data_IF_183782863694
#
_entry.id   IF_183782863694
#
_cell.length_a   1.000
_cell.length_b   1.000
_cell.length_c   1.000
_cell.angle_alpha   90.00
_cell.angle_beta   90.00
_cell.angle_gamma   90.00
#
_symmetry.space_group_name_H-M   'P 1'
#
loop_
_entity.id
_entity.type
_entity.pdbx_description
1 polymer ?
#
# COMPACT_ATOMS: atom_id res chain seq x y z
N UNK A 1 -0.71 29.42 3.35
CA UNK A 1 0.24 30.14 2.55
C UNK A 1 -1.00 31.43 1.76
N UNK A 2 -0.12 31.98 1.44
CA UNK A 2 -1.05 33.14 0.63
C UNK A 2 -0.89 33.00 -0.81
N UNK A 3 -1.96 33.01 -1.66
CA UNK A 3 -1.99 32.63 -3.27
C UNK A 3 -0.64 32.84 -3.81
N UNK A 4 -0.33 34.34 -3.33
CA UNK A 4 1.44 34.59 -3.89
C UNK A 4 2.21 33.89 -3.85
N UNK A 5 2.52 32.85 -2.55
CA UNK A 5 3.56 31.80 -2.03
C UNK A 5 3.55 31.09 -2.88
N UNK A 6 1.90 30.69 -3.37
CA UNK A 6 1.74 29.20 -4.02
C UNK A 6 2.64 29.36 -5.28
N UNK A 7 2.12 30.62 -6.22
CA UNK A 7 2.62 31.14 -7.53
C UNK A 7 4.05 30.93 -7.08
N UNK A 8 4.42 31.51 -6.69
CA UNK A 8 5.98 31.77 -6.55
C UNK A 8 6.71 30.51 -6.52
N UNK A 9 6.24 29.18 -5.65
CA UNK A 9 6.87 28.45 -5.74
C UNK A 9 6.59 27.52 -6.99
N UNK A 10 5.21 27.82 -7.49
CA UNK A 10 4.82 26.85 -8.85
C UNK A 10 5.99 27.16 -9.93
N UNK A 11 6.09 28.75 -10.14
CA UNK A 11 7.07 29.36 -10.60
C UNK A 11 8.43 28.70 -10.68
N UNK A 12 9.08 29.12 -9.59
CA UNK A 12 10.13 27.92 -9.21
C UNK A 12 10.32 26.61 -9.79
N UNK A 13 9.68 25.91 -9.28
CA UNK A 13 9.09 24.45 -9.75
C UNK A 13 9.30 24.27 -11.35
N UNK A 14 8.83 24.97 -11.84
CA UNK A 14 9.04 25.10 -13.66
C UNK A 14 10.27 25.28 -14.10
N UNK A 15 10.94 26.49 -13.65
CA UNK A 15 12.39 26.67 -13.82
C UNK A 15 12.85 25.47 -13.46
N UNK A 16 13.31 24.62 -12.31
CA UNK A 16 13.27 23.54 -11.91
C UNK A 16 13.27 22.32 -13.10
N UNK A 17 12.25 22.45 -13.28
CA UNK A 17 11.65 21.00 -14.60
C UNK A 17 12.56 21.10 -15.43
N UNK A 18 12.77 22.83 -15.83
CA UNK A 18 13.66 22.90 -17.06
C UNK A 18 14.79 22.19 -17.10
N UNK A 19 15.88 22.69 -15.45
CA UNK A 19 16.68 22.31 -15.65
C UNK A 19 16.81 20.55 -15.10
N UNK A 20 16.07 20.29 -14.89
CA UNK A 20 16.07 18.95 -14.67
C UNK A 20 15.51 18.07 -15.86
N UNK A 21 15.48 18.43 -16.60
CA UNK A 21 15.51 17.51 -18.37
C UNK A 21 16.24 17.52 -18.85
N UNK A 22 17.46 18.56 -18.16
CA UNK A 22 18.99 18.02 -19.02
C UNK A 22 19.78 17.35 -17.77
N UNK A 23 19.37 17.36 -16.47
CA UNK A 23 20.56 17.08 -15.25
C UNK A 23 19.73 15.58 -15.21
N UNK A 24 18.61 15.00 -15.08
CA UNK A 24 17.97 14.33 -14.54
C UNK A 24 17.88 14.45 -12.92
N UNK A 25 18.01 15.43 -12.73
CA UNK A 25 17.89 15.98 -11.02
C UNK A 25 16.39 16.66 -10.88
N UNK A 26 15.28 15.96 -10.08
CA UNK A 26 14.34 16.08 -9.58
C UNK A 26 14.00 16.76 -8.42
N UNK A 27 15.11 17.13 -7.53
CA UNK A 27 14.40 17.02 -6.48
C UNK A 27 14.29 18.27 -5.67
N UNK A 28 14.92 19.11 -6.42
CA UNK A 28 14.20 20.46 -6.10
C UNK A 28 12.78 21.29 -6.85
N UNK A 29 12.79 20.29 -7.71
CA UNK A 29 11.23 20.31 -8.71
C UNK A 29 10.05 19.88 -7.62
N UNK A 30 10.69 18.69 -7.08
CA UNK A 30 9.25 17.49 -6.71
C UNK A 30 9.53 18.59 -5.48
N UNK A 31 10.18 18.91 -4.11
CA UNK A 31 10.32 19.74 -3.19
C UNK A 31 9.10 21.01 -3.23
N UNK A 32 9.58 21.55 -4.27
CA UNK A 32 8.64 23.14 -4.47
C UNK A 32 7.18 22.71 -4.78
N UNK A 33 6.89 21.71 -5.58
CA UNK A 33 5.89 21.14 -5.70
C UNK A 33 4.72 20.97 -4.17
N UNK A 34 5.77 19.90 -4.15
CA UNK A 34 5.00 19.13 -2.69
C UNK A 34 4.57 20.48 -1.71
N UNK A 35 5.46 21.90 -1.45
CA UNK A 35 5.27 22.99 -0.54
C UNK A 35 4.27 23.67 -1.08
N UNK A 36 3.84 23.92 -2.41
CA UNK A 36 2.89 24.79 -3.08
C UNK A 36 1.52 24.02 -2.60
N UNK A 37 1.58 22.46 -2.84
CA UNK A 37 0.42 21.63 -2.85
C UNK A 37 0.19 21.83 -1.21
N UNK A 38 0.89 22.09 -0.36
CA UNK A 38 0.22 21.97 0.91
C UNK A 38 -1.13 22.98 1.15
N UNK A 39 -1.06 23.86 0.54
CA UNK A 39 -2.24 24.89 0.12
C UNK A 39 -3.01 24.67 -1.23
N UNK A 40 -4.15 23.82 -1.01
CA UNK A 40 -5.10 22.60 -2.21
C UNK A 40 -5.85 23.88 -2.60
N UNK A 41 -6.25 24.95 -1.92
CA UNK A 41 -7.10 25.82 -2.18
C UNK A 41 -6.16 27.01 -3.15
N UNK A 42 -4.98 27.46 -2.81
CA UNK A 42 -4.59 28.37 -4.45
C UNK A 42 -3.64 27.63 -5.50
N UNK A 43 -3.51 25.98 -5.10
CA UNK A 43 -2.48 25.05 -5.87
C UNK A 43 -3.68 24.73 -7.05
N UNK A 44 -4.76 24.31 -6.72
CA UNK A 44 -6.23 24.03 -7.86
C UNK A 44 -6.09 24.80 -8.95
N UNK A 45 -6.62 26.24 -8.95
CA UNK A 45 -6.64 26.90 -9.77
C UNK A 45 -5.11 27.20 -10.88
N UNK A 46 -4.01 27.10 -10.23
CA UNK A 46 -2.76 26.84 -11.02
C UNK A 46 -2.27 26.24 -11.55
N UNK A 47 -3.13 24.29 -11.09
CA UNK A 47 -2.76 23.54 -11.49
C UNK A 47 -3.58 23.55 -12.48
N UNK A 48 -4.88 23.69 -12.48
CA UNK A 48 -6.23 24.13 -13.77
C UNK A 48 -5.55 24.52 -15.00
N UNK A 49 -4.82 26.00 -14.48
CA UNK A 49 -4.08 27.03 -15.88
C UNK A 49 -3.09 25.67 -16.37
N UNK A 50 -2.37 25.65 -15.96
CA UNK A 50 -0.80 24.63 -16.46
C UNK A 50 -1.47 23.47 -17.28
N UNK A 51 -2.24 22.21 -16.97
CA UNK A 51 -2.96 21.06 -17.20
C UNK A 51 -3.36 21.66 -18.97
N UNK A 52 -3.95 23.28 -18.92
CA UNK A 52 -4.39 23.63 -20.13
C UNK A 52 -3.36 24.46 -21.42
N UNK A 53 -2.41 24.49 -20.49
CA UNK A 53 -1.25 24.66 -21.82
C UNK A 53 -0.49 24.14 -22.89
N UNK A 54 -0.07 24.61 -23.54
CA UNK A 54 0.70 24.19 -24.68
C UNK A 54 2.14 23.36 -24.58
N UNK A 55 2.47 23.72 -23.60
CA UNK A 55 4.04 23.64 -23.20
C UNK A 55 3.29 22.07 -22.19
N UNK A 56 4.33 20.82 -22.82
CA UNK A 56 4.22 19.90 -22.31
C UNK A 56 4.80 19.84 -20.93
N UNK A 57 6.09 20.75 -20.17
CA UNK A 57 6.54 21.15 -19.43
C UNK A 57 5.82 21.14 -18.22
N UNK A 58 4.77 22.37 -18.82
CA UNK A 58 3.81 23.03 -17.82
C UNK A 58 2.68 22.16 -17.25
N UNK A 59 1.93 21.21 -18.13
CA UNK A 59 1.01 20.28 -18.79
C UNK A 59 2.13 18.98 -17.27
N UNK A 60 3.05 18.30 -17.33
CA UNK A 60 3.37 17.58 -16.62
C UNK A 60 3.42 18.04 -14.73
N UNK A 61 3.82 19.01 -14.55
CA UNK A 61 4.34 20.46 -13.73
C UNK A 61 2.58 20.67 -12.84
N UNK A 62 1.71 20.64 -13.87
CA UNK A 62 -0.23 20.77 -13.69
C UNK A 62 -0.45 19.34 -13.07
N UNK A 63 0.27 18.58 -13.61
CA UNK A 63 -0.50 17.11 -13.38
C UNK A 63 -0.26 17.12 -12.11
N UNK A 64 1.66 17.08 -11.25
CA UNK A 64 2.01 16.49 -10.46
C UNK A 64 1.44 17.49 -9.25
N UNK A 65 1.44 19.62 -9.26
CA UNK A 65 0.84 19.62 -8.81
C UNK A 65 -0.90 19.34 -8.12
N UNK A 66 -1.60 19.18 -9.22
CA UNK A 66 -3.05 18.44 -8.66
C UNK A 66 -2.86 17.34 -8.07
N UNK A 67 -2.28 16.28 -8.24
CA UNK A 67 -2.02 14.97 -7.81
C UNK A 67 -1.65 14.98 -6.03
N UNK A 68 -0.28 16.04 -6.30
CA UNK A 68 -0.15 16.03 -4.30
C UNK A 68 -1.00 16.93 -3.64
N UNK A 69 -1.97 18.12 -4.46
CA UNK A 69 -3.18 19.02 -3.77
C UNK A 69 -3.57 18.40 -3.30
N UNK A 70 -4.37 16.95 -4.31
CA UNK A 70 -5.41 16.51 -3.92
C UNK A 70 -5.21 15.00 -3.05
N UNK A 71 -3.43 14.75 -2.93
CA UNK A 71 -3.71 13.67 -1.58
C UNK A 71 -3.85 14.21 -0.48
N UNK A 72 -3.83 16.14 -0.59
CA UNK A 72 -2.99 16.26 0.99
C UNK A 72 -4.56 17.07 1.07
N UNK A 73 -5.78 17.31 0.01
CA UNK A 73 -6.98 18.24 0.45
C UNK A 73 -8.17 17.78 -0.57
N UNK A 74 -9.11 16.76 0.72
CA UNK A 74 -9.85 16.22 -0.01
C UNK A 74 -10.51 17.13 -1.25
N UNK A 75 -11.10 18.32 -0.04
CA UNK A 75 -12.05 19.25 -0.30
C UNK A 75 -12.33 19.43 -2.29
N UNK A 76 -10.44 19.33 -2.78
CA UNK A 76 -10.69 19.51 -3.96
C UNK A 76 -10.09 18.15 -5.15
N UNK A 77 -10.84 17.02 -4.56
CA UNK A 77 -10.14 15.78 -5.31
C UNK A 77 -10.93 15.52 -6.42
N UNK A 78 -12.91 16.18 -6.34
CA UNK A 78 -13.49 16.22 -7.38
C UNK A 78 -13.44 16.93 -8.59
N UNK A 79 -12.73 17.81 -7.94
CA UNK A 79 -12.51 19.22 -9.09
C UNK A 79 -11.44 18.52 -10.31
N UNK A 80 -10.48 18.29 -9.25
CA UNK A 80 -9.17 17.78 -10.00
C UNK A 80 -9.02 16.77 -10.63
N UNK A 81 -9.95 16.12 -10.54
CA UNK A 81 -9.73 14.36 -10.91
C UNK A 81 -11.39 14.99 -12.26
N UNK A 82 -12.24 15.54 -12.38
CA UNK A 82 -12.65 16.30 -13.58
C UNK A 82 -11.79 16.66 -14.41
N UNK A 83 -11.14 17.37 -13.77
CA UNK A 83 -10.37 18.03 -15.06
C UNK A 83 -8.35 16.90 -15.55
N UNK A 84 -8.67 16.17 -15.16
CA UNK A 84 -6.94 15.25 -15.08
C UNK A 84 -8.08 14.55 -16.19
N UNK A 85 -9.34 13.88 -15.83
CA UNK A 85 -9.88 12.94 -16.68
C UNK A 85 -10.14 13.67 -18.27
N UNK A 86 -10.46 14.68 -18.13
CA UNK A 86 -10.50 15.49 -19.17
C UNK A 86 -9.13 15.90 -20.25
N UNK A 87 -7.60 16.50 -19.96
CA UNK A 87 -6.81 16.29 -19.71
C UNK A 87 -6.34 14.79 -20.48
N UNK A 88 -6.78 13.57 -19.71
CA UNK A 88 -7.05 12.58 -20.52
C UNK A 88 -7.35 12.03 -22.17
N UNK A 89 -8.02 12.86 -22.70
CA UNK A 89 -9.31 12.50 -23.65
C UNK A 89 -8.31 12.54 -24.62
N UNK A 90 -7.12 13.86 -24.61
CA UNK A 90 -6.27 14.48 -25.88
C UNK A 90 -4.93 14.92 -25.29
N UNK A 91 -4.46 14.03 -24.16
CA UNK A 91 -2.90 13.97 -24.21
C UNK A 91 -2.16 12.35 -24.98
N UNK A 92 -1.06 12.68 -25.69
CA UNK A 92 -0.36 11.98 -25.65
C UNK A 92 1.06 11.93 -25.47
N UNK A 93 1.38 12.70 -24.77
CA UNK A 93 2.91 13.36 -24.44
C UNK A 93 3.18 12.10 -23.27
N UNK A 94 4.27 11.01 -23.72
CA UNK A 94 4.11 10.07 -22.43
C UNK A 94 4.32 10.29 -21.28
N UNK A 95 5.65 10.90 -21.13
CA UNK A 95 5.76 12.23 -20.06
C UNK A 95 4.88 12.36 -18.69
N UNK A 96 3.85 13.33 -19.43
CA UNK A 96 2.76 13.72 -19.62
C UNK A 96 1.64 12.70 -18.91
N UNK A 97 1.56 12.02 -19.48
CA UNK A 97 0.95 10.55 -19.31
C UNK A 97 1.10 10.23 -17.67
N UNK A 98 2.54 10.18 -17.66
CA UNK A 98 2.88 9.43 -16.75
C UNK A 98 2.85 10.20 -15.11
N UNK A 99 2.93 11.59 -15.41
CA UNK A 99 2.57 12.56 -14.14
C UNK A 99 0.34 12.74 -13.94
N UNK A 100 -0.18 12.37 -15.28
CA UNK A 100 -1.53 12.09 -15.36
C UNK A 100 -1.72 10.99 -14.34
N UNK A 101 -1.37 9.85 -14.79
CA UNK A 101 -1.64 8.49 -14.32
C UNK A 101 -1.59 8.60 -12.71
N UNK A 102 -0.26 9.10 -12.38
CA UNK A 102 -0.65 9.51 -10.51
C UNK A 102 -0.65 9.84 -10.42
N UNK A 103 -1.10 11.18 -10.92
CA UNK A 103 -2.02 12.50 -10.17
C UNK A 103 -3.92 12.19 -9.96
N UNK A 104 -4.00 11.01 -10.70
CA UNK A 104 -5.73 10.54 -10.84
C UNK A 104 -5.57 9.62 -9.26
N UNK A 105 -4.71 8.90 -9.92
CA UNK A 105 -4.58 7.83 -8.54
C UNK A 105 -4.48 9.01 -7.29
N UNK A 106 -4.32 10.18 -6.87
CA UNK A 106 -4.09 10.48 -5.86
C UNK A 106 -5.38 11.10 -5.40
N UNK A 107 -6.02 11.49 -6.42
CA UNK A 107 -7.62 11.70 -6.28
C UNK A 107 -8.47 11.14 -5.59
N UNK A 108 -8.68 10.02 -5.75
CA UNK A 108 -9.26 8.69 -4.84
C UNK A 108 -10.53 8.83 -5.48
N UNK A 109 -10.84 9.22 -6.90
CA UNK A 109 -11.99 9.55 -7.78
C UNK A 109 -12.00 7.84 -8.65
N UNK A 110 -13.04 7.03 -8.51
CA UNK A 110 -13.18 6.12 -9.34
C UNK A 110 -13.23 6.32 -10.67
N UNK A 111 -13.92 7.51 -10.52
CA UNK A 111 -14.16 8.08 -12.45
C UNK A 111 -12.79 7.90 -13.18
N UNK A 112 -11.42 7.93 -12.86
CA UNK A 112 -9.93 7.99 -13.25
C UNK A 112 -9.78 6.29 -13.49
N UNK A 113 -10.89 5.29 -13.17
CA UNK A 113 -10.13 3.97 -13.93
C UNK A 113 -10.41 3.92 -15.38
N UNK A 114 -12.06 4.55 -15.97
CA UNK A 114 -11.67 4.42 -17.24
C UNK A 114 -10.20 4.72 -17.83
N UNK A 115 -10.12 5.83 -17.65
CA UNK A 115 -8.75 6.43 -17.87
C UNK A 115 -7.61 5.51 -18.10
N UNK A 116 -7.42 5.18 -16.87
CA UNK A 116 -6.20 3.84 -16.57
C UNK A 116 -6.36 2.38 -17.14
N UNK A 117 -8.02 1.89 -17.73
CA UNK A 117 -7.93 0.88 -18.36
C UNK A 117 -7.54 1.03 -19.85
N UNK A 118 -7.78 2.34 -20.21
CA UNK A 118 -7.38 2.64 -21.47
C UNK A 118 -5.65 2.74 -21.69
N UNK A 119 -5.06 3.20 -20.80
CA UNK A 119 -3.90 3.76 -20.78
C UNK A 119 -2.61 2.19 -20.41
N UNK A 120 -3.73 1.31 -19.88
CA UNK A 120 -2.76 -0.02 -19.80
C UNK A 120 -2.69 -0.76 -20.89
N UNK A 121 -2.99 0.15 -22.38
CA UNK A 121 -2.66 -0.85 -23.41
C UNK A 121 -2.01 0.27 -24.26
N UNK A 122 -1.29 1.38 -23.66
CA UNK A 122 -0.19 2.17 -24.42
C UNK A 122 1.25 1.88 -24.56
N UNK A 123 1.74 2.45 -26.09
CA UNK A 123 2.32 1.81 -26.30
C UNK A 123 3.84 1.95 -25.61
N UNK A 124 4.06 2.51 -24.64
CA UNK A 124 5.46 2.55 -24.17
C UNK A 124 5.11 1.72 -23.01
N UNK A 125 6.14 1.59 -22.49
CA UNK A 125 5.97 0.64 -20.97
C UNK A 125 6.30 1.24 -20.02
N UNK A 126 6.38 2.18 -19.95
CA UNK A 126 6.63 3.48 -18.78
C UNK A 126 5.48 3.72 -18.22
N UNK A 127 4.47 4.15 -19.31
CA UNK A 127 3.17 4.42 -18.94
C UNK A 127 2.72 3.24 -18.99
N UNK A 128 1.97 2.33 -19.20
CA UNK A 128 1.47 1.49 -18.35
C UNK A 128 2.34 0.64 -17.25
N UNK A 129 3.48 0.62 -16.91
CA UNK A 129 4.22 0.43 -15.34
C UNK A 129 3.51 1.31 -14.41
N UNK A 130 3.25 2.79 -15.14
CA UNK A 130 2.82 3.50 -13.98
C UNK A 130 1.46 3.43 -13.93
N UNK A 131 0.27 2.91 -14.50
CA UNK A 131 -0.79 2.46 -14.70
C UNK A 131 -0.41 1.28 -13.57
N UNK A 132 0.27 0.15 -14.02
CA UNK A 132 0.10 -1.03 -12.75
C UNK A 132 -0.17 -0.63 -11.57
N UNK A 133 0.88 0.43 -11.28
CA UNK A 133 1.86 0.58 -10.27
C UNK A 133 0.06 1.92 -9.49
N UNK A 134 -0.55 2.37 -10.37
CA UNK A 134 -1.59 3.69 -10.14
C UNK A 134 -3.25 3.00 -9.58
N UNK A 135 -3.29 1.90 -9.95
CA UNK A 135 -4.91 1.50 -10.32
C UNK A 135 -5.08 0.96 -8.20
N UNK A 136 -4.40 0.82 -7.56
CA UNK A 136 -4.89 1.05 -6.05
C UNK A 136 -5.60 1.87 -5.25
N UNK A 137 -5.44 2.72 -5.91
CA UNK A 137 -5.93 4.53 -5.45
C UNK A 137 -6.91 4.76 -5.23
N UNK A 138 -7.39 4.38 -6.97
CA UNK A 138 -8.62 4.63 -7.61
C UNK A 138 -9.26 3.88 -7.36
N UNK A 139 -9.16 1.93 -7.02
CA UNK A 139 -9.86 0.50 -7.20
C UNK A 139 -11.66 0.79 -7.01
N UNK A 140 -12.02 -0.31 -7.58
CA UNK A 140 -13.83 -0.10 -7.66
C UNK A 140 -14.01 -0.68 -6.33
N UNK A 141 -13.06 -1.82 -5.51
CA UNK A 141 -13.73 -2.34 -4.67
C UNK A 141 -14.23 -3.92 -4.86
N UNK A 142 -14.18 -4.17 -6.19
CA UNK A 142 -15.16 -5.28 -7.07
C UNK A 142 -13.67 -6.50 -7.72
N UNK A 143 -14.42 -7.61 -7.08
CA UNK A 143 -13.07 -8.72 -7.60
C UNK A 143 -12.83 -9.34 -8.92
N UNK A 144 -14.01 -8.60 -9.38
CA UNK A 144 -14.17 -8.68 -11.51
C UNK A 144 -14.48 -7.36 -11.99
N UNK A 145 -13.63 -6.37 -11.37
CA UNK A 145 -13.61 -4.81 -11.77
C UNK A 145 -13.17 -4.93 -13.04
N UNK A 146 -13.45 -3.78 -13.69
CA UNK A 146 -11.91 -3.04 -15.18
C UNK A 146 -10.77 -3.21 -14.64
N UNK A 147 -10.70 -2.43 -13.53
CA UNK A 147 -9.32 -2.05 -12.41
C UNK A 147 -8.59 -3.65 -12.53
N UNK A 148 -9.59 -4.21 -12.09
CA UNK A 148 -8.70 -5.78 -11.42
C UNK A 148 -8.54 -6.46 -12.95
N UNK A 149 -9.41 -6.40 -13.55
CA UNK A 149 -9.17 -7.15 -15.13
C UNK A 149 -8.15 -6.31 -15.88
N UNK A 150 -7.90 -5.04 -15.87
CA UNK A 150 -6.72 -4.47 -16.33
C UNK A 150 -4.98 -4.91 -15.39
N UNK A 151 -5.12 -4.79 -14.41
CA UNK A 151 -3.80 -5.78 -13.69
C UNK A 151 -4.03 -6.98 -13.86
N UNK A 152 -4.78 -7.53 -13.93
CA UNK A 152 -4.62 -9.07 -14.49
C UNK A 152 -3.92 -9.43 -15.94
N UNK A 153 -3.83 -8.41 -16.34
CA UNK A 153 -3.53 -8.10 -18.53
C UNK A 153 -1.99 -8.11 -18.59
N UNK A 154 -2.08 -6.53 -17.24
CA UNK A 154 -0.81 -6.08 -17.16
C UNK A 154 0.58 -7.67 -16.58
N UNK A 155 -0.09 -8.13 -15.49
CA UNK A 155 0.75 -9.17 -15.07
C UNK A 155 1.26 -10.14 -16.13
N UNK A 156 1.33 -10.02 -17.54
CA UNK A 156 1.78 -10.68 -18.39
C UNK A 156 2.21 -9.83 -20.06
N UNK A 157 2.20 -8.26 -19.04
CA UNK A 157 2.95 -7.76 -20.06
C UNK A 157 4.53 -7.85 -20.54
N UNK A 158 5.20 -7.53 -21.67
CA UNK A 158 6.27 -7.80 -22.26
C UNK A 158 7.20 -7.31 -21.27
N UNK A 159 7.13 -6.19 -20.85
CA UNK A 159 8.13 -5.86 -19.75
C UNK A 159 8.60 -5.72 -18.57
N UNK A 160 8.94 -6.80 -18.26
CA UNK A 160 9.38 -6.99 -16.53
C UNK A 160 8.53 -6.39 -15.69
N UNK A 161 9.27 -5.10 -15.87
CA UNK A 161 8.91 -3.92 -14.78
C UNK A 161 6.93 -3.84 -15.05
N UNK A 162 6.74 -3.57 -16.14
CA UNK A 162 5.17 -3.82 -15.89
C UNK A 162 4.79 -4.79 -15.09
N UNK A 163 4.75 -6.12 -15.37
CA UNK A 163 4.93 -7.33 -14.94
C UNK A 163 4.62 -7.53 -12.94
N UNK A 164 6.00 -6.93 -13.36
CA UNK A 164 6.30 -6.36 -11.29
C UNK A 164 5.48 -5.88 -10.48
N UNK A 165 5.11 -4.41 -10.96
CA UNK A 165 4.32 -3.45 -10.38
C UNK A 165 2.93 -3.49 -10.67
N UNK A 166 2.20 -4.78 -11.73
CA UNK A 166 0.83 -5.08 -12.25
C UNK A 166 0.35 -5.93 -10.58
N UNK A 167 2.32 -7.32 -10.47
CA UNK A 167 1.79 -8.01 -9.64
C UNK A 167 1.93 -7.66 -8.05
N UNK A 168 2.65 -6.25 -7.95
CA UNK A 168 2.56 -5.94 -6.40
C UNK A 168 1.48 -5.68 -6.42
N UNK A 169 0.79 -4.41 -6.79
CA UNK A 169 -0.48 -3.75 -6.93
C UNK A 169 -1.64 -4.94 -6.65
N UNK A 170 -1.94 -6.16 -7.78
CA UNK A 170 -2.49 -7.02 -7.72
C UNK A 170 -2.04 -7.80 -6.20
N UNK A 171 -1.42 -8.00 -5.71
CA UNK A 171 -1.25 -8.88 -4.53
C UNK A 171 -1.01 -8.85 -3.52
N UNK A 172 -0.59 -7.20 -3.27
CA UNK A 172 0.15 -6.29 -2.02
C UNK A 172 -0.97 -5.60 -1.60
N UNK A 173 -1.26 -4.34 -2.73
CA UNK A 173 -2.04 -3.50 -2.73
C UNK A 173 -3.53 -3.25 -2.85
N UNK A 174 -3.95 -4.42 -3.48
CA UNK A 174 -5.32 -4.67 -3.63
C UNK A 174 -5.77 -5.88 -2.47
N UNK A 175 -7.07 -6.00 -2.08
CA UNK A 175 -7.42 -6.99 -1.19
C UNK A 175 -9.36 -7.53 -1.75
N UNK A 176 -8.07 -7.17 -3.40
CA UNK A 176 -9.76 -8.40 -3.90
C UNK A 176 -8.75 -9.44 -4.16
N UNK A 177 -10.18 -10.49 -3.74
CA UNK A 177 -9.42 -11.95 -3.72
C UNK A 177 -10.65 -12.70 -4.21
N UNK A 178 -10.09 -13.23 -5.97
CA UNK A 178 -11.17 -14.11 -6.44
C UNK A 178 -10.13 -14.97 -6.84
N UNK A 179 -10.97 -16.13 -7.60
CA UNK A 179 -10.08 -17.64 -8.43
C UNK A 179 -8.69 -16.90 -9.42
N UNK A 180 -9.58 -15.86 -10.36
CA UNK A 180 -8.87 -15.09 -11.26
C UNK A 180 -7.48 -14.39 -10.79
N UNK A 181 -7.72 -14.13 -9.25
CA UNK A 181 -6.64 -13.41 -9.19
C UNK A 181 -5.73 -13.95 -8.98
N UNK A 182 -5.93 -15.32 -7.99
CA UNK A 182 -5.31 -15.86 -7.58
C UNK A 182 -4.70 -17.01 -8.50
N UNK A 183 -5.16 -17.26 -9.75
CA UNK A 183 -4.26 -17.93 -10.84
C UNK A 183 -3.58 -16.94 -11.77
N UNK A 184 -3.95 -15.45 -11.48
CA UNK A 184 -2.71 -14.57 -12.14
C UNK A 184 -1.33 -14.60 -11.27
N UNK A 185 -1.79 -14.60 -9.71
CA UNK A 185 -0.06 -14.43 -8.81
C UNK A 185 0.26 -15.73 -9.49
N UNK A 186 -0.01 -17.06 -9.34
CA UNK A 186 0.04 -17.94 -9.53
C UNK A 186 1.28 -18.21 -10.47
N UNK A 187 0.51 -17.85 -11.85
CA UNK A 187 1.44 -17.93 -13.14
C UNK A 187 2.42 -16.78 -13.04
N UNK A 188 2.80 -15.85 -11.69
CA UNK A 188 4.19 -15.09 -11.42
C UNK A 188 4.94 -16.10 -10.95
N UNK A 189 4.61 -17.38 -9.94
CA UNK A 189 5.83 -17.82 -8.92
C UNK A 189 6.74 -18.47 -9.75
N UNK A 190 6.79 -18.61 -11.22
CA UNK A 190 7.47 -18.88 -11.85
C UNK A 190 8.34 -17.66 -13.01
N UNK A 191 7.42 -16.17 -12.87
CA UNK A 191 8.12 -15.49 -13.71
C UNK A 191 9.88 -15.89 -14.09
N UNK A 192 10.66 -15.15 -15.03
CA UNK A 192 12.25 -14.55 -15.22
C UNK A 192 12.01 -13.71 -13.96
N UNK A 193 11.87 -12.98 -14.64
CA UNK A 193 12.26 -11.54 -13.53
C UNK A 193 11.81 -11.90 -12.29
N UNK A 194 12.93 -11.89 -10.80
CA UNK A 194 12.90 -11.95 -9.76
C UNK A 194 11.73 -11.58 -8.85
N UNK A 195 11.69 -10.03 -9.01
CA UNK A 195 10.82 -9.08 -8.35
C UNK A 195 9.49 -9.47 -8.14
N UNK A 196 8.90 -9.63 -9.57
CA UNK A 196 7.24 -10.24 -9.85
C UNK A 196 7.41 -11.86 -9.42
N UNK A 197 8.03 -12.21 -9.19
CA UNK A 197 8.40 -13.98 -9.01
C UNK A 197 7.62 -13.76 -7.56
N UNK A 198 8.57 -13.08 -6.81
CA UNK A 198 8.48 -12.58 -5.39
C UNK A 198 7.29 -12.21 -5.15
N UNK A 199 6.67 -10.90 -5.82
CA UNK A 199 5.21 -9.93 -6.00
C UNK A 199 4.08 -11.33 -5.41
N UNK A 200 3.89 -12.19 -6.82
CA UNK A 200 3.67 -13.61 -6.68
C UNK A 200 3.11 -14.33 -5.82
N UNK A 201 4.25 -14.84 -5.57
CA UNK A 201 4.44 -15.82 -3.82
C UNK A 201 4.40 -15.11 -2.99
N UNK A 202 4.15 -13.37 -2.13
CA UNK A 202 3.92 -12.82 -1.30
C UNK A 202 2.69 -12.81 -1.57
N UNK A 203 1.77 -12.57 -2.50
CA UNK A 203 0.64 -11.61 -2.76
C UNK A 203 -0.40 -13.21 -2.58
N UNK A 204 0.19 -14.48 -2.83
CA UNK A 204 -0.78 -15.64 -2.65
C UNK A 204 -0.57 -15.68 -1.22
N UNK A 205 0.60 -15.77 -0.75
CA UNK A 205 0.33 -15.56 1.14
C UNK A 205 -0.18 -14.94 1.70
N UNK A 206 -0.23 -13.66 0.99
CA UNK A 206 -1.39 -12.92 1.91
C UNK A 206 -3.01 -13.30 1.70
N UNK A 207 -2.98 -14.31 0.90
CA UNK A 207 -4.40 -14.61 0.40
C UNK A 207 -4.48 -16.17 1.17
N UNK A 208 -3.86 -16.48 2.21
CA UNK A 208 -3.24 -17.41 3.06
C UNK A 208 -3.97 -18.60 1.93
N UNK A 209 -2.94 -19.05 1.16
CA UNK A 209 -2.92 -19.92 0.00
C UNK A 209 -2.18 -21.12 0.08
N UNK A 210 -2.38 -21.76 0.77
CA UNK A 210 -1.67 -22.83 1.70
C UNK A 210 -0.85 -23.41 0.40
N UNK A 211 -1.20 -23.70 -0.75
CA UNK A 211 -0.42 -24.31 -1.56
C UNK A 211 1.07 -23.64 -2.29
N UNK A 212 0.90 -22.33 -2.01
CA UNK A 212 2.40 -21.69 -1.63
C UNK A 212 3.52 -22.15 -1.07
N UNK A 213 3.16 -23.11 0.09
CA UNK A 213 4.09 -23.41 1.14
C UNK A 213 5.49 -24.45 0.50
N UNK A 214 5.16 -25.28 0.06
CA UNK A 214 6.47 -25.37 -0.28
C UNK A 214 7.23 -25.08 -1.54
N UNK A 215 6.83 -23.87 -2.28
CA UNK A 215 7.75 -22.76 -2.61
C UNK A 215 8.31 -22.11 -1.59
N UNK A 216 7.74 -21.47 -0.87
CA UNK A 216 8.00 -20.80 -0.05
C UNK A 216 9.41 -21.51 1.03
N UNK A 217 9.30 -22.92 1.34
CA UNK A 217 10.22 -23.93 2.23
C UNK A 217 11.59 -24.07 0.93
N UNK A 218 11.18 -24.04 -0.53
CA UNK A 218 12.51 -24.19 -1.29
C UNK A 218 13.17 -22.99 -1.60
N UNK A 219 12.47 -22.32 -1.46
CA UNK A 219 12.92 -20.16 -1.51
C UNK A 219 13.58 -20.00 -0.35
N UNK A 220 13.72 -20.86 0.95
CA UNK A 220 14.42 -20.56 2.29
C UNK A 220 15.17 -21.43 2.24
N UNK A 221 15.21 -22.72 2.00
CA UNK A 221 16.49 -23.65 1.96
C UNK A 221 17.37 -23.44 1.42
N UNK A 222 17.52 -22.34 0.21
CA UNK A 222 18.62 -21.96 -0.11
C UNK A 222 18.96 -20.27 0.17
N UNK A 223 20.02 -19.94 0.67
CA UNK A 223 20.28 -18.66 1.45
C UNK A 223 20.42 -17.77 0.07
N UNK A 224 20.97 -18.13 -0.91
CA UNK A 224 20.69 -16.96 -2.10
C UNK A 224 18.79 -17.03 -2.79
N UNK A 225 18.43 -17.78 -2.28
CA UNK A 225 16.73 -17.68 -3.07
C UNK A 225 15.82 -17.08 -2.12
N UNK A 226 16.24 -17.28 -0.60
CA UNK A 226 15.53 -16.19 0.08
C UNK A 226 15.71 -14.27 -0.01
N UNK A 227 14.22 -14.01 -0.51
CA UNK A 227 14.55 -12.68 -0.32
C UNK A 227 13.76 -11.77 -0.05
N UNK A 228 13.72 -10.23 -0.22
CA UNK A 228 12.85 -9.47 0.94
C UNK A 228 11.78 -10.03 1.19
N UNK A 229 10.77 -10.51 0.24
CA UNK A 229 9.35 -10.81 0.40
C UNK A 229 9.40 -12.34 1.13
N UNK A 230 10.41 -13.12 1.11
CA UNK A 230 10.26 -14.83 1.08
C UNK A 230 9.81 -14.79 2.87
N UNK A 231 10.35 -13.96 3.79
CA UNK A 231 10.35 -14.27 5.19
C UNK A 231 8.73 -13.23 5.52
N UNK A 232 8.47 -12.20 5.26
CA UNK A 232 7.00 -11.67 5.39
C UNK A 232 6.06 -12.60 4.74
N UNK A 233 6.11 -13.46 3.67
CA UNK A 233 5.27 -14.41 2.93
C UNK A 233 5.31 -15.70 4.11
N UNK A 234 6.72 -16.42 4.34
CA UNK A 234 6.28 -17.24 5.54
C UNK A 234 5.32 -17.07 6.74
N UNK A 235 5.54 -15.72 7.55
CA UNK A 235 5.19 -15.15 8.32
C UNK A 235 3.99 -14.99 8.29
N UNK A 236 3.10 -14.71 7.01
CA UNK A 236 1.74 -14.52 6.73
C UNK A 236 1.09 -16.16 7.00
N UNK A 237 1.97 -17.21 6.49
CA UNK A 237 1.31 -18.37 6.30
C UNK A 237 1.38 -18.53 7.43
N UNK A 238 2.55 -18.31 8.23
CA UNK A 238 2.28 -19.46 9.52
C UNK A 238 2.44 -20.88 10.07
N UNK A 239 2.48 -21.45 8.80
CA UNK A 239 2.51 -22.96 9.05
C UNK A 239 3.92 -23.58 9.25
N UNK A 240 3.54 -24.87 10.50
CA UNK A 240 4.46 -25.00 10.74
C UNK A 240 5.70 -25.91 9.85
N UNK A 241 5.09 -26.20 8.66
CA UNK A 241 5.86 -26.69 7.78
C UNK A 241 7.16 -26.01 7.31
N UNK A 242 7.20 -24.66 7.49
CA UNK A 242 8.17 -23.91 6.71
C UNK A 242 9.06 -23.75 8.51
N UNK A 243 9.06 -24.45 9.48
CA UNK A 243 10.07 -24.19 10.54
C UNK A 243 11.42 -24.65 9.92
N UNK A 244 11.84 -26.22 9.51
CA UNK A 244 12.59 -27.00 9.49
C UNK A 244 13.75 -25.75 8.36
N UNK A 245 13.27 -24.67 7.51
CA UNK A 245 13.92 -24.01 6.83
C UNK A 245 14.37 -22.87 7.43
N UNK A 246 13.43 -22.14 7.80
CA UNK A 246 13.77 -20.94 8.85
C UNK A 246 13.99 -20.78 9.66
N UNK A 247 14.62 -22.32 10.40
CA UNK A 247 15.86 -22.54 11.78
C UNK A 247 17.11 -22.61 11.19
N UNK A 248 16.91 -22.69 9.75
CA UNK A 248 18.63 -22.52 9.07
C UNK A 248 19.17 -21.25 8.99
N UNK A 249 18.48 -20.42 9.52
CA UNK A 249 18.88 -18.64 9.72
C UNK A 249 19.09 -18.46 11.19
N UNK A 250 20.24 -17.45 11.41
CA UNK A 250 20.88 -17.04 12.43
C UNK A 250 19.93 -16.02 13.31
N UNK A 251 20.34 -16.09 14.94
CA UNK A 251 18.87 -14.89 15.15
C UNK A 251 19.73 -13.93 15.02
N UNK A 252 20.46 -13.47 14.45
CA UNK A 252 20.87 -12.07 13.67
C UNK A 252 19.97 -11.57 12.59
N UNK A 253 19.30 -12.53 11.89
CA UNK A 253 18.01 -12.67 10.69
C UNK A 253 16.92 -12.04 11.41
N UNK A 254 16.48 -10.71 11.47
CA UNK A 254 15.42 -10.84 12.02
C UNK A 254 13.97 -11.10 11.85
N UNK A 255 14.06 -11.18 10.67
CA UNK A 255 12.86 -11.56 9.18
C UNK A 255 12.50 -12.88 9.78
N UNK A 256 13.42 -13.73 9.83
CA UNK A 256 13.51 -14.72 9.83
C UNK A 256 13.01 -15.27 11.11
N UNK A 257 13.61 -14.69 12.24
CA UNK A 257 12.82 -15.01 13.79
C UNK A 257 12.01 -14.96 13.76
N UNK A 258 11.27 -13.43 13.04
CA UNK A 258 9.70 -13.28 13.04
C UNK A 258 8.81 -14.31 12.77
N UNK A 259 9.28 -15.29 11.53
CA UNK A 259 8.63 -15.70 10.76
C UNK A 259 8.52 -17.30 11.45
N UNK A 260 9.91 -17.59 12.19
CA UNK A 260 9.74 -18.56 13.58
C UNK A 260 8.58 -18.44 14.16
N UNK A 261 8.76 -17.93 14.93
CA UNK A 261 7.76 -17.52 15.67
C UNK A 261 6.36 -17.58 15.20
N UNK A 262 6.33 -16.71 14.23
CA UNK A 262 4.84 -17.33 13.49
C UNK A 262 4.55 -18.69 13.14
N UNK A 263 5.32 -19.64 12.79
CA UNK A 263 5.14 -20.96 12.27
C UNK A 263 5.36 -21.96 13.53
N UNK A 264 5.36 -21.25 14.73
CA UNK A 264 5.76 -22.41 15.69
C UNK A 264 4.51 -22.41 16.72
N UNK A 265 3.91 -23.95 16.52
CA UNK A 265 2.44 -24.23 17.06
C UNK A 265 2.49 -23.79 18.27
N UNK A 266 3.92 -23.80 19.20
CA UNK A 266 3.30 -23.98 20.78
C UNK A 266 3.51 -22.12 20.85
N UNK A 267 4.32 -21.56 20.52
CA UNK A 267 4.07 -20.05 20.35
C UNK A 267 2.95 -19.81 19.61
N UNK A 268 2.53 -19.72 19.08
CA UNK A 268 1.25 -19.45 18.70
C UNK A 268 -0.22 -19.75 19.68
N UNK A 269 0.11 -21.02 20.14
CA UNK A 269 -1.07 -21.51 20.95
C UNK A 269 -1.10 -20.67 22.32
N UNK A 270 0.35 -20.28 22.99
CA UNK A 270 0.44 -19.62 23.97
C UNK A 270 0.72 -18.00 23.26
N UNK A 271 0.37 -17.07 22.44
CA UNK A 271 0.08 -16.01 22.16
C UNK A 271 -1.47 -16.06 22.28
N UNK A 272 -1.92 -17.49 21.55
CA UNK A 272 -3.65 -17.35 22.00
C UNK A 272 -4.96 -16.96 23.08
N UNK A 273 -3.70 -17.73 23.92
CA UNK A 273 -4.05 -17.86 25.52
C UNK A 273 -3.58 -16.69 26.29
N UNK A 274 -2.86 -15.73 25.66
CA UNK A 274 -2.20 -14.42 26.53
C UNK A 274 -3.19 -13.46 26.13
N UNK A 275 -3.72 -13.34 24.63
CA UNK A 275 -4.64 -12.65 24.11
C UNK A 275 -6.04 -12.93 24.68
N UNK A 276 -6.41 -14.12 24.90
CA UNK A 276 -7.43 -14.38 25.49
C UNK A 276 -7.65 -13.97 26.96
N UNK A 277 -6.69 -14.16 27.86
CA UNK A 277 -6.43 -13.67 29.09
C UNK A 277 -6.19 -12.17 29.14
N UNK A 278 -5.84 -11.24 28.33
CA UNK A 278 -5.83 -10.20 28.06
C UNK A 278 -6.91 -9.31 27.63
N UNK A 279 -7.97 -9.92 26.86
CA UNK A 279 -9.90 -9.21 26.65
C UNK A 279 -10.00 -9.34 27.85
N UNK A 280 -10.13 -10.73 28.91
CA UNK A 280 -10.43 -10.86 29.95
C UNK A 280 -10.76 -10.54 31.08
N UNK A 281 -9.13 -9.87 31.11
CA UNK A 281 -8.56 -8.93 32.15
C UNK A 281 -8.97 -7.37 31.36
N UNK A 282 -9.04 -7.09 30.34
CA UNK A 282 -9.75 -5.64 30.10
C UNK A 282 -11.17 -5.22 30.10
N UNK A 283 -12.14 -6.43 29.95
CA UNK A 283 -13.42 -6.99 30.64
C UNK A 283 -13.61 -6.37 32.02
N UNK A 284 -12.79 -7.37 32.61
CA UNK A 284 -13.09 -7.06 34.18
C UNK A 284 -12.66 -5.38 34.47
N UNK A 285 -12.04 -4.90 34.00
CA UNK A 285 -11.17 -3.47 34.56
C UNK A 285 -11.95 -2.00 33.78
N UNK A 286 -12.48 -2.76 32.32
CA UNK A 286 -13.39 -1.84 31.54
C UNK A 286 -14.09 -2.10 30.55
N UNK A 287 -15.39 -3.04 31.25
CA UNK A 287 -16.38 -3.39 29.91
C UNK A 287 -17.14 -3.03 29.47
N UNK A 288 -17.09 -1.47 29.74
CA UNK A 288 -17.54 -0.50 28.50
C UNK A 288 -16.80 -0.33 27.17
N UNK A 289 -15.44 -0.69 27.54
CA UNK A 289 -14.79 -1.13 25.98
C UNK A 289 -14.66 -1.81 25.02
N UNK A 290 -15.88 -3.02 25.55
CA UNK A 290 -16.35 -4.47 24.52
C UNK A 290 -14.94 -4.70 23.66
N UNK A 291 -14.16 -5.31 24.42
CA UNK A 291 -13.16 -5.58 23.77
C UNK A 291 -13.23 -6.59 22.90
N UNK A 292 -12.04 -6.90 21.78
CA UNK A 292 -12.01 -8.19 20.77
C UNK A 292 -10.71 -8.15 20.12
N UNK A 293 -10.64 -9.61 20.20
CA UNK A 293 -8.86 -10.02 19.26
C UNK A 293 -9.78 -10.57 17.92
N UNK A 294 -8.97 -9.97 16.91
CA UNK A 294 -9.05 -9.87 15.40
C UNK A 294 -7.58 -9.97 15.05
N UNK A 295 -7.66 -10.33 13.48
CA UNK A 295 -6.96 -10.45 12.33
C UNK A 295 -6.92 -10.06 11.33
N UNK A 296 -6.10 -8.85 10.43
CA UNK A 296 -6.94 -8.54 9.23
C UNK A 296 -6.63 -9.47 8.21
N UNK A 297 -7.62 -10.13 7.35
CA UNK A 297 -7.58 -10.87 6.20
C UNK A 297 -6.39 -11.27 5.36
N UNK A 298 -5.39 -10.14 5.04
CA UNK A 298 -4.71 -10.25 4.31
C UNK A 298 -3.27 -9.64 4.84
N UNK A 299 -3.01 -9.89 6.21
CA UNK A 299 -1.79 -9.42 7.07
C UNK A 299 -1.77 -10.69 8.03
N UNK A 300 -1.03 -10.75 9.06
CA UNK A 300 -0.53 -11.36 10.23
C UNK A 300 -1.04 -10.91 11.84
N UNK A 301 -0.64 -11.61 12.74
CA UNK A 301 -0.71 -11.21 14.05
C UNK A 301 -1.83 -10.68 14.52
N UNK A 302 -2.38 -10.86 15.81
CA UNK A 302 -3.19 -10.72 16.80
C UNK A 302 -3.71 -9.39 16.95
N UNK A 303 -4.37 -8.73 16.40
CA UNK A 303 -5.15 -7.43 16.80
C UNK A 303 -5.80 -6.66 18.24
N UNK A 304 -6.22 -6.39 18.58
CA UNK A 304 -7.14 -6.04 20.00
C UNK A 304 -7.86 -4.85 19.54
N UNK A 305 -9.13 -5.00 19.59
CA UNK A 305 -9.80 -4.29 18.43
C UNK A 305 -10.97 -3.38 19.91
N UNK A 306 -11.41 -2.11 19.87
CA UNK A 306 -12.49 -1.79 20.77
C UNK A 306 -13.40 -0.77 20.30
N UNK A 307 -14.44 -1.56 20.95
CA UNK A 307 -16.03 -0.83 20.44
C UNK A 307 -15.80 0.87 20.01
N UNK A 308 -15.04 1.75 21.07
CA UNK A 308 -14.71 2.75 20.91
C UNK A 308 -13.87 3.40 19.77
N UNK A 309 -13.62 2.50 18.52
CA UNK A 309 -12.88 2.68 16.93
C UNK A 309 -11.24 3.09 17.38
N UNK A 310 -10.95 2.54 18.53
CA UNK A 310 -9.43 2.89 18.16
C UNK A 310 -8.88 2.01 17.30
N UNK A 311 -7.78 2.73 16.45
CA UNK A 311 -6.95 1.97 15.94
C UNK A 311 -6.21 0.83 16.72
N UNK A 312 -6.14 -0.75 16.35
CA UNK A 312 -6.19 -1.69 17.31
C UNK A 312 -4.81 -1.84 17.58
N UNK A 313 -4.91 -2.32 18.97
CA UNK A 313 -3.18 -2.33 19.47
C UNK A 313 -3.12 -3.97 18.56
N UNK A 314 -1.38 -4.04 18.73
CA UNK A 314 -0.73 -4.83 18.37
C UNK A 314 -0.62 -5.81 19.76
N UNK A 315 -1.32 -6.87 19.67
CA UNK A 315 -1.16 -8.11 20.44
C UNK A 315 0.08 -8.15 21.37
N UNK A 316 1.01 -8.82 20.02
CA UNK A 316 2.27 -8.69 20.31
C UNK A 316 3.25 -8.14 21.07
N UNK A 317 3.71 -6.87 20.46
CA UNK A 317 3.97 -5.42 20.69
C UNK A 317 3.44 -4.98 22.31
N UNK A 318 2.22 -5.43 22.41
CA UNK A 318 1.79 -4.98 23.53
C UNK A 318 1.55 -5.33 25.10
N UNK A 319 1.90 -6.77 24.00
CA UNK A 319 2.16 -8.15 25.46
C UNK A 319 4.04 -8.06 25.94
N UNK A 320 4.74 -8.00 24.80
CA UNK A 320 5.88 -7.42 24.95
C UNK A 320 6.21 -6.02 26.10
N UNK A 321 5.61 -4.97 25.65
CA UNK A 321 5.79 -4.08 26.51
C UNK A 321 5.21 -3.97 28.09
N UNK A 322 4.21 -5.02 28.20
CA UNK A 322 3.79 -5.49 29.42
C UNK A 322 4.77 -7.06 30.24
N UNK A 323 5.73 -7.26 30.05
CA UNK A 323 6.92 -8.40 30.56
C UNK A 323 6.20 -9.33 29.94
N UNK A 324 5.10 -9.16 28.64
CA UNK A 324 4.77 -10.56 28.69
C UNK A 324 3.25 -11.56 29.69
N UNK A 325 2.72 -10.14 30.66
CA UNK A 325 1.64 -10.46 31.34
C UNK A 325 0.23 -9.84 31.03
N UNK A 326 -0.84 -10.61 30.58
CA UNK A 326 -1.88 -10.21 30.01
C UNK A 326 -3.11 -8.71 31.00
N UNK A 327 -2.49 -9.25 32.17
CA UNK A 327 -3.11 -8.24 33.22
C UNK A 327 -2.72 -6.84 33.16
N UNK A 328 -1.35 -6.57 33.31
CA UNK A 328 -0.62 -5.37 32.95
C UNK A 328 -0.86 -5.06 31.33
N UNK A 329 -0.51 -5.33 30.42
CA UNK A 329 -1.17 -4.80 28.96
C UNK A 329 -2.39 -4.33 29.33
N UNK A 330 -3.64 -5.02 29.85
CA UNK A 330 -4.65 -4.32 29.66
C UNK A 330 -4.65 -3.26 30.82
N UNK A 331 -4.08 -2.93 31.83
CA UNK A 331 -3.94 -1.49 32.39
C UNK A 331 -3.29 -0.91 31.96
N UNK A 332 -2.34 -0.88 30.73
CA UNK A 332 -2.05 0.09 29.81
C UNK A 332 -3.25 0.51 29.10
N UNK A 333 -4.17 -0.15 28.02
CA UNK A 333 -4.65 0.32 27.56
C UNK A 333 -5.65 0.67 28.30
N UNK A 334 -6.47 0.56 29.52
CA UNK A 334 -7.56 1.26 29.91
C UNK A 334 -6.68 1.92 30.55
N UNK A 335 -5.56 2.87 30.84
CA UNK A 335 -4.60 4.02 31.30
C UNK A 335 -4.65 4.82 29.60
N UNK A 336 -4.56 4.27 28.11
CA UNK A 336 -4.54 5.00 27.45
C UNK A 336 -5.67 6.04 27.23
N UNK A 337 -7.25 5.28 27.41
CA UNK A 337 -8.24 5.54 26.98
C UNK A 337 -8.73 6.73 27.90
N UNK A 338 -9.51 7.53 27.73
CA UNK A 338 -10.39 8.20 28.75
C UNK A 338 -11.23 7.36 29.78
N UNK A 339 -11.68 8.07 31.02
CA UNK A 339 -12.47 7.21 31.95
C UNK A 339 -13.70 6.87 31.39
N UNK A 340 -14.53 5.69 31.73
CA UNK A 340 -15.78 5.94 31.66
C UNK A 340 -16.56 6.69 31.93
N UNK A 341 -17.79 7.46 30.86
CA UNK A 341 -18.30 8.35 31.15
C UNK A 341 -19.67 8.04 32.15
N UNK A 342 -19.91 6.87 32.59
CA UNK A 342 -20.56 6.45 33.78
C UNK A 342 -19.92 6.16 34.94
N UNK A 343 -18.52 6.48 35.06
CA UNK A 343 -17.93 6.65 36.62
C UNK A 343 -17.50 7.91 37.04
N UNK A 344 -18.55 9.46 36.81
CA UNK A 344 -18.38 10.52 37.87
C UNK A 344 -19.28 9.83 38.94
N UNK A 345 -17.92 9.96 40.22
CA UNK A 345 -18.68 9.48 41.74
C UNK A 345 -19.52 10.43 42.23
#
# INVERSE_FOLDING_TARGET
MDARGVAELVGAALAAARVARETDDWDEYGTLLWRAAADGSGSLPLGLELIASSDPVEREAGCDLLGHASNRNEAIRGEAATALVALAEREDEGRVLGSLVRAVEMTYDHRAVAVLVTLAGHQEAAVRRQVAGSLAGVATGLPAGPDIRALITLTRDQDPEVRNWATFTLGFQSEADSPAIRAALWERTADEHPDAREEGIHGLARRHDLGVAPLLAGLLDNPEGAHALTFPAARIMGVPELLPALRGYGPDVIEATEAVNACDPLRRAQLDASAWDLVGALHRLRPDLDACVFMERFDHGLKLGLACGSAGYDVEALLNRADGEPARAAEFVASDLPPNPGHTG
#
